data_IF_971051119136
#
_entry.id   IF_971051119136
#
_cell.length_a   1.000
_cell.length_b   1.000
_cell.length_c   1.000
_cell.angle_alpha   90.00
_cell.angle_beta   90.00
_cell.angle_gamma   90.00
#
_symmetry.space_group_name_H-M   'P 1'
#
loop_
_entity.id
_entity.type
_entity.pdbx_description
1 polymer ?
#
# COMPACT_ATOMS: atom_id res chain seq x y z
N UNK A 1 15.22 8.73 11.91
CA UNK A 1 13.31 8.99 12.20
C UNK A 1 12.48 7.37 12.18
N UNK A 2 11.54 7.13 12.28
CA UNK A 2 10.40 6.61 12.62
C UNK A 2 11.25 5.07 11.97
N UNK A 3 11.09 4.90 10.57
CA UNK A 3 11.68 3.98 9.61
C UNK A 3 12.90 3.17 10.21
N UNK A 4 13.92 4.24 10.67
CA UNK A 4 15.12 3.10 10.97
C UNK A 4 15.07 2.36 12.23
N UNK A 5 14.39 3.29 13.27
CA UNK A 5 14.05 2.75 14.33
C UNK A 5 12.97 0.98 14.48
N UNK A 6 12.24 1.02 13.23
CA UNK A 6 11.98 -0.01 13.39
C UNK A 6 12.23 -1.27 12.75
N UNK A 7 12.99 -0.95 11.64
CA UNK A 7 14.03 -1.24 10.76
C UNK A 7 14.99 -2.31 11.77
N UNK A 8 15.75 -1.16 12.54
CA UNK A 8 16.57 -1.68 13.34
C UNK A 8 15.86 -2.95 14.46
N UNK A 9 14.54 -2.52 14.98
CA UNK A 9 14.15 -3.53 15.74
C UNK A 9 13.50 -4.75 15.04
N UNK A 10 13.25 -4.84 13.42
CA UNK A 10 12.97 -6.20 13.10
C UNK A 10 14.56 -7.02 12.46
N UNK A 11 15.44 -6.02 12.27
CA UNK A 11 16.88 -6.55 11.98
C UNK A 11 17.68 -6.86 13.78
N UNK A 12 17.20 -6.92 14.31
CA UNK A 12 17.40 -7.08 16.41
C UNK A 12 18.99 -6.12 15.90
N UNK A 13 19.30 -5.18 15.37
CA UNK A 13 20.16 -4.24 15.59
C UNK A 13 20.32 -2.21 16.00
N UNK A 14 21.21 -1.82 16.16
CA UNK A 14 20.93 -0.74 16.95
C UNK A 14 20.43 0.44 15.40
N UNK A 15 19.97 1.48 15.39
CA UNK A 15 19.12 2.12 14.37
C UNK A 15 20.31 3.16 14.01
N UNK A 16 21.71 3.16 14.36
CA UNK A 16 22.93 3.60 13.58
C UNK A 16 23.56 2.71 12.98
N UNK A 17 23.36 1.50 12.69
CA UNK A 17 23.72 0.10 11.91
C UNK A 17 22.72 -0.03 10.66
N UNK A 18 21.53 0.68 10.83
CA UNK A 18 20.17 0.64 9.55
C UNK A 18 21.29 1.79 8.36
N UNK A 19 21.54 1.21 7.12
CA UNK A 19 21.85 2.01 6.24
C UNK A 19 20.61 1.89 5.44
N UNK A 20 19.88 2.98 4.85
CA UNK A 20 18.83 3.25 3.96
C UNK A 20 19.34 4.23 3.01
N UNK A 21 19.07 3.32 1.56
CA UNK A 21 18.96 4.41 0.52
C UNK A 21 18.18 4.66 -0.14
N UNK A 22 17.84 5.77 -0.98
CA UNK A 22 16.57 5.72 -2.19
C UNK A 22 16.80 4.91 -3.36
N UNK A 23 15.55 4.39 -3.57
CA UNK A 23 15.65 3.26 -5.03
C UNK A 23 15.59 4.30 -6.07
N UNK A 24 15.43 3.67 -7.22
CA UNK A 24 14.94 4.78 -8.57
C UNK A 24 13.78 5.27 -8.29
N UNK A 25 12.74 5.25 -7.76
CA UNK A 25 11.34 5.21 -7.98
C UNK A 25 11.20 6.01 -6.27
N UNK A 26 12.23 6.54 -5.98
CA UNK A 26 12.19 7.08 -4.33
C UNK A 26 11.63 6.27 -3.05
N UNK A 27 11.58 5.16 -3.83
CA UNK A 27 11.24 3.62 -2.55
C UNK A 27 12.19 3.41 -1.52
N UNK A 28 12.16 3.97 -0.17
CA UNK A 28 13.08 3.54 0.75
C UNK A 28 14.07 2.12 0.71
N UNK A 29 14.83 1.90 0.71
CA UNK A 29 15.43 0.31 0.52
C UNK A 29 16.91 -0.08 1.94
N UNK A 30 16.44 -0.94 2.69
CA UNK A 30 17.55 -1.49 3.96
C UNK A 30 18.18 -1.90 3.20
N UNK A 31 19.41 -1.17 3.34
CA UNK A 31 21.32 -2.68 2.73
C UNK A 31 21.20 -3.80 4.25
N UNK A 32 20.80 -4.74 3.46
CA UNK A 32 21.83 -5.87 4.26
C UNK A 32 20.53 -6.23 4.76
N UNK A 33 20.52 -7.31 5.14
CA UNK A 33 19.07 -7.82 6.31
C UNK A 33 17.91 -8.60 5.62
N UNK A 34 17.97 -9.00 4.32
CA UNK A 34 16.62 -9.28 3.33
C UNK A 34 15.11 -8.38 4.09
N UNK A 35 15.07 -7.14 4.56
CA UNK A 35 13.84 -6.65 5.20
C UNK A 35 13.42 -5.77 4.14
N UNK A 36 12.60 -5.97 3.63
CA UNK A 36 12.00 -4.96 2.35
C UNK A 36 10.84 -4.15 3.22
N UNK A 37 10.91 -2.98 2.72
CA UNK A 37 9.98 -2.09 3.43
C UNK A 37 9.20 -1.05 1.92
N UNK A 38 7.92 -0.41 2.66
CA UNK A 38 7.64 0.65 1.77
C UNK A 38 6.64 1.07 2.51
N UNK A 39 6.87 2.73 2.05
CA UNK A 39 6.41 3.71 2.84
C UNK A 39 4.99 4.59 2.31
N UNK A 40 3.67 4.58 2.64
CA UNK A 40 3.09 5.45 2.24
C UNK A 40 1.83 6.51 3.18
N UNK A 41 1.67 7.52 2.80
CA UNK A 41 1.32 8.84 3.63
C UNK A 41 0.33 9.46 3.07
N UNK A 42 -1.42 9.66 3.79
CA UNK A 42 -1.97 10.53 3.17
C UNK A 42 -2.64 11.16 4.57
N UNK A 43 -3.19 12.42 4.00
CA UNK A 43 -3.69 13.76 5.65
C UNK A 43 -3.52 13.18 6.82
N UNK A 44 -2.36 13.03 7.20
CA UNK A 44 -1.50 13.08 8.38
C UNK A 44 -1.53 11.35 8.77
N UNK A 45 -1.85 10.46 7.95
CA UNK A 45 -1.78 9.04 8.39
C UNK A 45 -0.47 8.27 7.59
N UNK A 46 0.23 7.97 8.20
CA UNK A 46 1.56 7.29 7.16
C UNK A 46 1.40 5.41 8.03
N UNK A 47 1.45 4.87 7.00
CA UNK A 47 1.62 3.14 6.93
C UNK A 47 3.04 3.18 6.28
N UNK A 48 3.63 1.70 7.08
CA UNK A 48 4.92 1.32 7.22
C UNK A 48 4.70 -0.16 7.16
N UNK A 49 5.08 -0.87 5.69
CA UNK A 49 4.85 -1.76 5.66
C UNK A 49 6.28 -2.70 5.22
N UNK A 50 6.26 -3.95 6.60
CA UNK A 50 7.53 -4.65 6.36
C UNK A 50 7.69 -5.97 5.84
N UNK A 51 8.09 -6.73 5.01
CA UNK A 51 8.30 -8.26 4.39
C UNK A 51 9.75 -8.66 4.95
N UNK A 52 10.08 -9.40 5.37
CA UNK A 52 11.36 -10.71 4.75
C UNK A 52 11.45 -10.92 3.46
N UNK A 53 12.36 -10.89 2.94
CA UNK A 53 12.72 -11.41 1.28
C UNK A 53 11.99 -11.22 0.68
N UNK A 54 10.37 -10.52 1.02
CA UNK A 54 9.67 -10.68 -0.36
C UNK A 54 9.48 -9.24 -0.58
N UNK A 55 9.01 -8.53 -1.96
CA UNK A 55 8.76 -7.27 -2.61
C UNK A 55 7.66 -7.18 -1.78
N UNK A 56 7.32 -5.98 -1.19
CA UNK A 56 5.75 -5.48 -0.49
C UNK A 56 5.93 -3.82 -0.84
N UNK A 57 4.47 -3.90 -1.08
CA UNK A 57 3.93 -2.25 -1.09
C UNK A 57 2.80 -2.24 -0.16
N UNK A 58 2.87 -1.03 -0.11
CA UNK A 58 1.65 -0.35 0.72
C UNK A 58 1.26 0.76 -0.02
N UNK A 59 -0.10 1.29 0.51
CA UNK A 59 -1.18 2.25 -0.34
C UNK A 59 -2.02 2.55 1.00
N UNK A 60 -2.44 3.68 1.15
CA UNK A 60 -3.26 4.59 2.13
C UNK A 60 -3.81 5.48 1.47
N UNK A 61 -5.06 5.88 1.15
CA UNK A 61 -5.69 6.85 0.84
C UNK A 61 -6.62 7.39 2.10
N UNK A 62 -6.54 8.70 1.76
CA UNK A 62 -8.09 9.64 2.59
C UNK A 62 -9.10 9.66 1.20
N UNK A 63 -10.26 9.22 1.74
CA UNK A 63 -11.43 8.91 0.73
C UNK A 63 -12.43 10.36 1.02
N UNK A 64 -12.12 11.36 -0.18
CA UNK A 64 -12.55 12.58 -0.43
C UNK A 64 -13.68 11.97 -1.08
N UNK A 65 -15.16 12.69 -0.82
CA UNK A 65 -16.30 12.24 -1.35
C UNK A 65 -16.54 13.82 -2.08
N UNK A 66 -15.54 14.76 -2.51
CA UNK A 66 -15.86 15.58 -3.53
C UNK A 66 -15.09 15.11 -4.83
N UNK A 67 -14.80 14.45 -4.79
CA UNK A 67 -14.06 13.73 -5.90
C UNK A 67 -14.49 13.40 -7.25
N UNK A 68 -14.33 13.73 -8.80
CA UNK A 68 -15.33 13.32 -9.41
C UNK A 68 -14.87 12.27 -10.03
N UNK A 69 -15.42 10.64 -9.35
CA UNK A 69 -15.26 9.37 -9.27
C UNK A 69 -15.34 9.09 -10.76
N UNK A 70 -15.94 9.28 -11.42
CA UNK A 70 -16.30 9.08 -12.66
C UNK A 70 -14.95 8.88 -13.73
N UNK A 71 -14.76 10.17 -13.17
CA UNK A 71 -13.32 10.78 -14.57
C UNK A 71 -12.05 10.10 -13.70
N UNK A 72 -11.94 9.97 -12.47
CA UNK A 72 -11.18 9.29 -12.00
C UNK A 72 -10.67 8.06 -12.44
N UNK A 73 -11.93 7.37 -12.36
CA UNK A 73 -11.94 5.68 -12.45
C UNK A 73 -11.61 5.82 -14.35
N UNK A 74 -12.15 6.30 -14.74
CA UNK A 74 -11.84 5.93 -16.12
C UNK A 74 -10.17 6.46 -16.44
N UNK A 75 -9.60 7.08 -15.82
CA UNK A 75 -8.04 7.32 -15.72
C UNK A 75 -7.01 5.89 -15.11
N UNK A 76 -7.54 5.48 -14.05
CA UNK A 76 -7.12 4.65 -13.26
C UNK A 76 -7.82 2.76 -13.51
N UNK A 77 -9.00 2.50 -13.97
CA UNK A 77 -9.31 1.32 -14.10
C UNK A 77 -9.06 0.86 -15.69
N UNK A 78 -8.95 -0.58 -15.73
CA UNK A 78 -8.75 -1.29 -16.73
C UNK A 78 -10.35 -1.43 -17.06
N UNK A 79 -10.55 -1.64 -18.44
CA UNK A 79 -12.09 -1.40 -19.07
C UNK A 79 -13.23 -2.57 -18.15
N UNK A 80 -12.55 -3.68 -18.03
CA UNK A 80 -12.86 -4.79 -17.16
C UNK A 80 -13.00 -3.81 -15.81
N UNK A 81 -12.87 -3.39 -15.04
CA UNK A 81 -12.94 -2.87 -13.73
C UNK A 81 -13.70 -1.47 -13.73
N UNK A 82 -13.70 -1.22 -14.83
CA UNK A 82 -14.46 0.49 -15.01
C UNK A 82 -15.67 -0.41 -15.77
N UNK A 83 -16.33 -1.14 -15.80
CA UNK A 83 -17.23 -1.82 -15.55
C UNK A 83 -17.91 -2.56 -14.19
N UNK A 84 -17.09 -2.94 -13.84
CA UNK A 84 -17.57 -3.62 -12.43
C UNK A 84 -17.46 -2.65 -11.82
N UNK A 85 -17.28 -1.42 -11.34
CA UNK A 85 -17.01 -0.30 -10.93
C UNK A 85 -18.48 0.67 -11.25
N UNK A 86 -19.02 0.54 -12.51
CA UNK A 86 -19.76 1.51 -12.94
C UNK A 86 -21.42 0.95 -12.50
N UNK A 87 -21.50 -0.75 -12.32
CA UNK A 87 -22.00 -1.34 -11.55
C UNK A 87 -22.24 -1.58 -10.22
N UNK A 88 -21.52 -1.28 -9.19
CA UNK A 88 -21.79 -1.21 -7.86
C UNK A 88 -22.88 0.40 -7.54
N UNK A 89 -23.82 -0.07 -6.41
CA UNK A 89 -24.83 0.85 -5.66
C UNK A 89 -23.93 1.94 -5.88
N UNK A 90 -24.82 3.00 -5.68
CA UNK A 90 -23.70 4.52 -5.67
C UNK A 90 -23.65 4.89 -4.16
N UNK A 91 -23.98 4.19 -3.58
CA UNK A 91 -23.39 4.33 -1.91
C UNK A 91 -22.18 3.78 -1.58
N UNK A 92 -21.71 2.65 -2.39
CA UNK A 92 -20.76 1.98 -2.45
C UNK A 92 -19.43 2.30 -3.72
N UNK A 93 -19.70 3.33 -4.76
CA UNK A 93 -18.98 3.90 -5.76
C UNK A 93 -17.59 4.06 -5.00
N UNK A 94 -17.53 5.27 -3.87
CA UNK A 94 -16.45 5.92 -3.07
C UNK A 94 -15.36 4.94 -2.25
N UNK A 95 -16.12 4.08 -1.57
CA UNK A 95 -15.46 2.95 -1.41
C UNK A 95 -14.54 2.27 -2.25
N UNK A 96 -15.64 1.70 -3.32
CA UNK A 96 -14.85 0.76 -4.36
C UNK A 96 -13.76 1.42 -5.08
N UNK A 97 -14.07 2.89 -5.76
CA UNK A 97 -12.99 3.45 -6.31
C UNK A 97 -11.91 3.33 -4.91
N UNK A 98 -12.22 3.45 -3.96
CA UNK A 98 -10.29 4.08 -3.04
C UNK A 98 -9.78 2.37 -2.78
N UNK A 99 -10.65 1.15 -3.13
CA UNK A 99 -10.35 -0.35 -2.91
C UNK A 99 -9.78 -0.37 -4.11
N UNK A 100 -9.96 -0.47 -5.33
CA UNK A 100 -9.50 -0.33 -6.41
C UNK A 100 -8.26 0.82 -6.51
N UNK A 101 -8.29 2.01 -6.17
CA UNK A 101 -6.87 2.36 -6.53
C UNK A 101 -5.83 2.43 -5.20
N UNK A 102 -6.13 1.89 -3.94
CA UNK A 102 -5.14 1.60 -3.60
C UNK A 102 -4.37 0.22 -2.77
N UNK A 103 -5.05 -0.72 -4.00
CA UNK A 103 -4.72 -2.25 -4.37
C UNK A 103 -3.73 -2.13 -5.56
N UNK A 104 -4.27 -1.08 -6.36
CA UNK A 104 -3.36 -0.68 -7.85
C UNK A 104 -1.92 -0.32 -7.38
N UNK A 105 -2.06 0.71 -6.50
CA UNK A 105 -1.47 1.49 -5.88
C UNK A 105 -0.12 0.52 -5.07
N UNK A 106 -0.55 -0.10 -4.01
CA UNK A 106 0.16 -1.09 -3.31
C UNK A 106 0.99 -2.01 -3.92
N UNK A 107 0.30 -2.72 -5.20
CA UNK A 107 0.80 -3.95 -5.97
C UNK A 107 2.00 -3.20 -7.07
N UNK A 108 1.69 -1.93 -7.80
CA UNK A 108 2.73 -1.16 -8.28
C UNK A 108 4.11 -0.84 -7.10
N UNK A 109 3.92 -0.41 -6.48
CA UNK A 109 5.02 -0.22 -5.09
C UNK A 109 5.53 -1.66 -4.86
N UNK A 110 4.93 -2.78 -4.85
CA UNK A 110 5.38 -3.73 -4.30
C UNK A 110 6.59 -4.06 -5.48
N UNK A 111 5.88 -3.94 -7.14
CA UNK A 111 6.82 -4.74 -7.96
C UNK A 111 8.00 -3.80 -8.31
N UNK A 112 8.35 -2.59 -7.82
CA UNK A 112 9.11 -1.38 -7.96
C UNK A 112 9.16 -1.22 -9.44
N UNK A 113 8.26 -0.74 -10.03
CA UNK A 113 8.46 -0.65 -11.37
C UNK A 113 7.92 1.03 -11.66
N UNK A 114 7.24 1.74 -10.55
CA UNK A 114 6.94 2.83 -10.47
C UNK A 114 5.79 3.54 -11.30
N UNK A 115 5.34 4.34 -11.74
CA UNK A 115 4.07 4.80 -12.38
C UNK A 115 4.47 4.86 -13.95
N UNK A 116 5.28 4.27 -14.37
CA UNK A 116 5.72 3.61 -16.00
C UNK A 116 5.11 1.82 -16.40
N UNK A 117 4.12 1.71 -14.83
CA UNK A 117 3.19 0.54 -15.04
C UNK A 117 2.08 0.48 -15.05
N UNK A 118 1.67 0.72 -16.23
CA UNK A 118 0.05 0.60 -17.03
C UNK A 118 -0.62 0.48 -16.02
N UNK A 119 -1.91 0.68 -15.26
CA UNK A 119 -2.60 0.79 -14.53
C UNK A 119 -3.51 -0.10 -15.06
N UNK A 120 -3.77 -0.13 -16.62
CA UNK A 120 -4.79 -0.69 -17.30
C UNK A 120 -4.01 -2.04 -17.85
N UNK A 121 -3.17 -2.79 -17.08
CA UNK A 121 -2.06 -3.93 -17.68
C UNK A 121 -2.91 -4.96 -16.67
N UNK A 122 -3.55 -5.06 -15.44
CA UNK A 122 -3.68 -5.54 -14.60
C UNK A 122 -5.22 -5.05 -14.13
N UNK A 123 -5.76 -6.34 -13.40
CA UNK A 123 -7.29 -6.21 -12.49
C UNK A 123 -7.26 -6.40 -11.29
N UNK A 124 -7.91 -5.61 -10.06
CA UNK A 124 -7.72 -6.40 -8.89
C UNK A 124 -9.47 -6.21 -8.32
N UNK A 125 -9.70 -6.80 -7.46
CA UNK A 125 -11.21 -6.70 -6.86
C UNK A 125 -11.25 -5.13 -6.53
N UNK A 126 -12.78 -4.90 -6.37
CA UNK A 126 -13.33 -3.32 -6.52
C UNK A 126 -14.25 -3.61 -4.76
N UNK A 127 -14.95 -4.43 -4.72
CA UNK A 127 -16.15 -4.61 -4.19
C UNK A 127 -16.01 -4.19 -3.00
N UNK A 128 -16.71 -3.03 -2.02
CA UNK A 128 -16.47 -3.26 -1.16
C UNK A 128 -16.84 -4.82 0.01
N UNK A 129 -16.33 -5.35 0.95
CA UNK A 129 -16.62 -6.46 1.70
C UNK A 129 -15.96 -7.56 1.02
N UNK A 130 -15.63 -7.31 -0.03
CA UNK A 130 -15.06 -8.63 -1.03
C UNK A 130 -13.53 -8.42 -0.80
N UNK A 131 -12.81 -10.12 -0.61
CA UNK A 131 -11.53 -10.12 -0.41
C UNK A 131 -10.77 -9.47 -1.52
N UNK A 132 -9.06 -8.86 -0.72
CA UNK A 132 -8.65 -7.93 -1.68
C UNK A 132 -7.67 -9.15 -2.59
N UNK A 133 -7.59 -8.93 -3.62
CA UNK A 133 -7.51 -9.94 -4.82
C UNK A 133 -6.36 -9.21 -6.36
N UNK A 134 -5.55 -9.88 -6.54
CA UNK A 134 -5.06 -8.99 -7.91
C UNK A 134 -5.72 -10.33 -9.45
N UNK A 135 -6.61 -9.81 -9.57
CA UNK A 135 -7.47 -10.68 -10.95
C UNK A 135 -6.97 -11.53 -12.06
N UNK A 136 -5.83 -10.28 -12.60
CA UNK A 136 -5.25 -10.74 -13.57
C UNK A 136 -4.19 -9.93 -13.81
N UNK A 137 -3.14 -10.18 -14.33
CA UNK A 137 -1.53 -9.50 -14.64
C UNK A 137 -1.01 -9.78 -16.03
N UNK A 138 -1.51 -8.74 -16.93
CA UNK A 138 -1.20 -9.18 -18.56
C UNK A 138 -1.75 -10.01 -19.00
N UNK A 139 -3.44 -9.90 -18.84
CA UNK A 139 -4.03 -10.80 -19.52
C UNK A 139 -4.09 -12.17 -19.07
N UNK A 140 -3.57 -12.19 -17.70
CA UNK A 140 -2.42 -13.77 -16.92
C UNK A 140 -3.26 -13.74 -15.71
N UNK A 141 -4.47 -14.89 -15.24
CA UNK A 141 -4.78 -15.15 -13.95
C UNK A 141 -3.57 -15.63 -13.03
N UNK A 142 -2.87 -16.74 -14.25
CA UNK A 142 -1.30 -17.32 -13.74
C UNK A 142 -0.55 -16.31 -12.84
N UNK A 143 -0.24 -15.52 -13.70
CA UNK A 143 0.68 -14.16 -13.32
C UNK A 143 0.13 -13.47 -12.06
N UNK A 144 -1.54 -13.31 -11.74
CA UNK A 144 -1.74 -12.91 -11.12
C UNK A 144 -1.72 -13.64 -9.43
N UNK A 145 -2.06 -15.32 -9.63
CA UNK A 145 -1.68 -16.07 -8.60
C UNK A 145 -0.42 -16.07 -8.05
N UNK A 146 0.77 -15.01 -8.46
CA UNK A 146 1.79 -15.67 -7.87
C UNK A 146 1.94 -14.01 -6.70
N UNK A 147 0.51 -13.13 -6.60
CA UNK A 147 0.81 -11.88 -5.29
C UNK A 147 -0.38 -12.23 -4.64
N UNK A 148 -0.73 -11.54 -3.53
CA UNK A 148 -0.99 -11.72 -2.62
C UNK A 148 -1.61 -10.38 -2.13
N UNK A 149 -3.06 -9.68 -2.14
CA UNK A 149 -3.14 -8.51 -2.02
C UNK A 149 -3.96 -8.57 -0.37
N UNK A 150 -4.09 -7.36 0.10
CA UNK A 150 -4.78 -7.31 1.68
C UNK A 150 -4.91 -5.98 1.70
N UNK A 151 -6.81 -6.00 2.26
CA UNK A 151 -7.47 -5.11 3.45
C UNK A 151 -6.47 -4.26 4.46
N UNK A 152 -6.12 -3.78 4.26
CA UNK A 152 -5.65 -2.98 5.89
C UNK A 152 -6.71 -3.07 7.29
N UNK A 153 -6.87 -2.79 8.34
CA UNK A 153 -7.52 -2.41 9.29
C UNK A 153 -7.47 -0.82 9.08
N UNK A 154 -8.39 0.34 8.19
CA UNK A 154 -8.25 1.13 8.21
C UNK A 154 -8.60 2.13 9.02
N UNK A 155 -8.22 3.65 9.36
CA UNK A 155 -9.20 4.04 10.17
C UNK A 155 -10.12 4.55 8.98
N UNK A 156 -11.56 5.10 10.19
CA UNK A 156 -12.53 5.83 9.08
C UNK A 156 -12.20 6.99 8.57
N UNK A 157 -12.71 6.83 7.12
CA UNK A 157 -12.65 7.98 6.19
C UNK A 157 -11.12 7.14 5.23
N UNK A 158 -10.44 6.55 5.85
CA UNK A 158 -9.28 5.78 4.74
C UNK A 158 -9.85 4.45 4.02
N UNK A 159 -8.92 4.71 2.62
CA UNK A 159 -8.56 3.41 2.35
C UNK A 159 -6.89 2.59 2.36
N UNK A 160 -7.22 1.71 2.43
CA UNK A 160 -5.42 0.76 2.31
C UNK A 160 -5.35 -0.33 2.38
N UNK A 161 -4.45 -0.44 0.94
CA UNK A 161 -4.22 -2.17 1.01
C UNK A 161 -2.21 -2.32 1.22
N UNK A 162 -2.44 -3.40 0.98
CA UNK A 162 -1.01 -3.88 1.16
C UNK A 162 -0.62 -4.96 0.04
N UNK A 163 0.48 -5.01 -0.87
CA UNK A 163 0.74 -6.41 -1.86
C UNK A 163 2.17 -6.74 -1.31
N UNK A 164 2.73 -8.17 -1.64
CA UNK A 164 3.47 -8.79 -0.97
C UNK A 164 3.26 -9.92 -3.00
N UNK A 165 4.67 -10.05 -3.10
CA UNK A 165 4.71 -11.50 -4.15
C UNK A 165 4.95 -12.79 -3.24
N UNK A 166 4.50 -14.12 -3.82
CA UNK A 166 3.83 -15.29 -2.99
C UNK A 166 3.07 -15.95 -2.38
N UNK A 167 2.96 -16.68 -1.45
CA UNK A 167 2.00 -17.05 -0.82
C UNK A 167 1.60 -15.99 -0.19
N UNK A 168 0.18 -16.07 0.37
CA UNK A 168 -0.67 -15.59 1.58
C UNK A 168 0.00 -15.45 2.93
N UNK A 169 0.18 -14.95 3.29
CA UNK A 169 1.26 -14.77 4.97
C UNK A 169 0.03 -14.15 5.68
N UNK A 170 0.12 -14.70 7.02
CA UNK A 170 -0.29 -13.95 8.61
C UNK A 170 0.32 -12.39 8.27
N UNK A 171 -0.51 -11.37 8.91
CA UNK A 171 -0.70 -9.96 8.65
C UNK A 171 -0.53 -9.88 9.95
N UNK A 172 0.27 -8.90 10.44
CA UNK A 172 0.32 -8.50 11.84
C UNK A 172 0.43 -6.36 11.88
N UNK A 173 -0.81 -5.57 12.43
CA UNK A 173 -0.82 -4.73 11.98
C UNK A 173 -0.56 -3.88 13.57
N UNK A 174 0.26 -3.06 13.76
CA UNK A 174 0.65 -2.24 14.98
C UNK A 174 0.21 -1.01 15.16
N UNK A 175 0.12 -0.28 15.82
CA UNK A 175 0.24 1.34 16.27
C UNK A 175 1.62 1.59 16.88
N UNK A 176 1.49 2.59 15.86
CA UNK A 176 3.04 3.22 16.56
C UNK A 176 2.81 4.78 17.23
N UNK A 177 2.94 4.73 18.60
CA UNK A 177 2.58 6.10 19.21
C UNK A 177 3.33 7.15 18.53
N UNK A 178 2.47 8.07 18.11
CA UNK A 178 3.12 9.70 18.19
C UNK A 178 4.12 9.97 18.96
N UNK A 179 5.12 10.61 18.44
CA UNK A 179 6.48 10.85 19.07
C UNK A 179 5.80 11.97 20.02
N UNK A 180 5.35 12.15 21.13
CA UNK A 180 5.65 13.03 21.66
C UNK A 180 6.86 13.76 22.03
N UNK A 181 6.95 15.01 21.18
CA UNK A 181 8.20 15.81 21.51
C UNK A 181 8.50 15.99 23.18
N UNK A 182 9.37 15.41 23.49
CA UNK A 182 10.08 15.98 24.70
C UNK A 182 9.87 17.37 25.13
N UNK A 183 9.10 17.85 26.01
CA UNK A 183 9.50 19.37 26.11
C UNK A 183 10.68 19.49 26.15
N UNK A 184 11.00 21.05 25.57
CA UNK A 184 12.09 21.30 25.98
C UNK A 184 12.66 21.29 27.14
N UNK A 185 14.09 20.75 27.51
CA UNK A 185 14.27 20.53 28.75
C UNK A 185 14.57 21.90 29.50
N UNK A 186 13.85 22.34 30.69
CA UNK A 186 14.55 23.28 31.58
C UNK A 186 16.00 23.09 31.56
N UNK A 187 16.79 23.58 31.32
CA UNK A 187 18.22 23.86 31.98
C UNK A 187 18.14 24.70 33.40
N UNK A 188 18.19 24.11 33.99
CA UNK A 188 18.49 24.54 35.50
C UNK A 188 19.90 24.90 35.60
#
# INVERSE_FOLDING_TARGET
GILRRLAAHYLACTPSGIRIVTGEFGKPEICGGGLQVNVSHSHGLALLGFCREQPVGIDVESMDPAVELDRLAGQVFSGHELRRFRALPEQERLRGFYNGWTRKEAFIKATGRGLDFPLAAFDVSLEPGAPAQLLRLEGSRRKAAGWCLYDLPAVPGFAAALAIRGARRTLSCFSYPACTRDPPGTVG
#
